data_IF_716994735829
#
_entry.id   IF_716994735829
#
_cell.length_a   1.000
_cell.length_b   1.000
_cell.length_c   1.000
_cell.angle_alpha   90.00
_cell.angle_beta   90.00
_cell.angle_gamma   90.00
#
_symmetry.space_group_name_H-M   'P 1'
#
loop_
_entity.id
_entity.type
_entity.pdbx_description
1 polymer ?
#
# COMPACT_ATOMS: atom_id res chain seq x y z
N UNK A 1 -61.10 -25.51 24.56
CA UNK A 1 -60.53 -26.55 23.26
C UNK A 1 -61.38 -26.20 21.79
N UNK A 2 -60.12 -25.57 21.23
CA UNK A 2 -60.76 -25.25 19.58
C UNK A 2 -61.46 -24.01 19.27
N UNK A 3 -60.52 -22.84 18.40
CA UNK A 3 -60.31 -22.68 17.17
C UNK A 3 -60.96 -22.66 16.69
N UNK A 4 -60.91 -21.50 15.58
CA UNK A 4 -61.26 -21.65 14.24
C UNK A 4 -61.45 -19.76 14.05
N UNK A 5 -60.59 -19.03 13.42
CA UNK A 5 -59.77 -18.79 11.95
C UNK A 5 -60.92 -17.80 11.70
N UNK A 6 -60.08 -16.26 10.79
CA UNK A 6 -59.92 -15.28 10.28
C UNK A 6 -59.41 -14.13 10.20
N UNK A 7 -58.28 -13.63 10.24
CA UNK A 7 -57.78 -13.14 8.70
C UNK A 7 -58.28 -11.69 9.15
N UNK A 8 -57.04 -10.92 9.11
CA UNK A 8 -56.33 -9.53 8.09
C UNK A 8 -55.21 -9.81 8.40
N UNK A 9 -54.08 -9.50 7.21
CA UNK A 9 -52.96 -9.53 7.00
C UNK A 9 -52.27 -7.96 7.02
N UNK A 10 -51.93 -7.47 7.91
CA UNK A 10 -51.17 -6.33 7.29
C UNK A 10 -49.69 -6.09 8.40
N UNK A 11 -49.05 -7.36 8.12
CA UNK A 11 -47.51 -7.60 8.09
C UNK A 11 -46.84 -5.79 6.98
N UNK A 12 -46.97 -4.89 7.82
CA UNK A 12 -45.97 -3.67 6.90
C UNK A 12 -44.60 -3.96 7.32
N UNK A 13 -44.22 -5.11 6.54
CA UNK A 13 -42.59 -5.16 6.06
C UNK A 13 -42.19 -3.73 5.40
N UNK A 14 -41.51 -2.95 6.16
CA UNK A 14 -40.45 -1.82 5.60
C UNK A 14 -39.85 -2.58 5.29
N UNK A 15 -39.54 -2.56 3.75
CA UNK A 15 -38.46 -3.22 2.98
C UNK A 15 -37.59 -1.87 3.19
N UNK A 16 -36.72 -1.72 3.55
CA UNK A 16 -35.71 -0.42 3.69
C UNK A 16 -34.57 -1.23 2.87
N UNK A 17 -34.60 -0.22 1.36
CA UNK A 17 -33.78 -0.73 0.34
C UNK A 17 -32.16 0.30 0.91
N UNK A 18 -31.61 -0.97 1.03
CA UNK A 18 -29.98 -0.35 1.24
C UNK A 18 -29.54 -0.55 0.16
N UNK A 19 -29.63 0.97 -0.67
CA UNK A 19 -28.69 0.95 -2.20
C UNK A 19 -27.46 0.82 -1.39
N UNK A 20 -26.33 -0.71 -1.81
CA UNK A 20 -25.35 -0.80 -1.50
C UNK A 20 -24.93 -0.61 -2.47
N UNK A 21 -24.26 1.17 -3.13
CA UNK A 21 -23.22 1.38 -4.16
C UNK A 21 -21.66 0.54 -4.04
N UNK A 22 -22.32 -0.77 -4.74
CA UNK A 22 -20.93 -1.36 -4.58
C UNK A 22 -20.16 -0.61 -5.77
N UNK A 23 -19.27 0.66 -5.29
CA UNK A 23 -18.44 1.02 -6.09
C UNK A 23 -17.44 0.01 -6.09
N UNK A 24 -17.62 0.20 -7.59
CA UNK A 24 -16.84 -0.70 -7.94
C UNK A 24 -15.74 0.33 -8.67
N UNK A 25 -14.27 0.23 -7.32
CA UNK A 25 -13.41 0.45 -7.29
C UNK A 25 -12.47 0.13 -7.92
N UNK A 26 -12.56 0.47 -9.67
CA UNK A 26 -11.51 0.04 -10.71
C UNK A 26 -9.98 0.12 -9.82
N UNK A 27 -9.02 -1.12 -9.80
CA UNK A 27 -7.77 -0.83 -9.55
C UNK A 27 -6.45 -0.84 -10.71
N UNK A 28 -5.57 -0.23 -10.04
CA UNK A 28 -4.25 -0.18 -10.85
C UNK A 28 -3.42 -1.15 -10.08
N UNK A 29 -2.18 -1.19 -10.90
CA UNK A 29 -0.93 -1.70 -9.51
C UNK A 29 0.02 -0.61 -9.83
N UNK A 30 0.92 -0.62 -8.59
CA UNK A 30 1.93 -0.06 -8.19
C UNK A 30 3.37 -1.15 -7.75
N UNK A 31 4.03 -1.08 -8.68
CA UNK A 31 5.64 -2.20 -8.44
C UNK A 31 6.79 -1.37 -8.95
N UNK A 32 7.70 -2.17 -8.20
CA UNK A 32 8.71 -1.88 -8.37
C UNK A 32 9.91 -2.44 -7.32
N UNK A 33 11.29 -2.16 -6.97
CA UNK A 33 12.18 -2.41 -6.04
C UNK A 33 12.63 -1.59 -5.14
N UNK A 34 12.65 -1.93 -3.68
CA UNK A 34 13.22 -0.68 -2.91
C UNK A 34 14.91 -1.50 -2.79
N UNK A 35 15.69 -0.36 -2.88
CA UNK A 35 17.20 -0.60 -2.78
C UNK A 35 17.46 0.57 -1.42
N UNK A 36 18.17 -0.47 -0.46
CA UNK A 36 18.51 0.12 0.92
C UNK A 36 20.07 -0.12 0.98
N UNK A 37 20.59 1.42 0.92
CA UNK A 37 22.02 1.21 0.64
C UNK A 37 23.10 2.52 1.30
N UNK A 38 24.10 2.23 1.74
CA UNK A 38 25.23 1.33 2.23
C UNK A 38 24.46 0.74 3.27
N UNK A 39 24.73 -0.53 3.66
CA UNK A 39 24.63 -1.26 5.38
C UNK A 39 25.35 -1.54 5.92
N UNK A 40 26.40 -1.81 5.20
CA UNK A 40 27.91 -1.51 5.73
C UNK A 40 28.80 -0.24 5.78
N UNK A 41 29.75 -0.15 6.57
CA UNK A 41 30.80 1.31 6.13
C UNK A 41 31.37 1.04 5.27
N UNK A 42 31.61 -0.45 4.40
CA UNK A 42 32.53 -0.47 3.48
C UNK A 42 31.59 -1.61 2.46
N UNK A 43 30.89 -1.49 1.03
CA UNK A 43 30.63 -2.15 0.28
C UNK A 43 31.46 -2.54 -0.57
N UNK A 44 30.69 -3.81 -1.03
CA UNK A 44 31.47 -4.79 -2.29
C UNK A 44 30.85 -5.53 -2.63
N UNK A 45 31.11 -6.16 -3.94
CA UNK A 45 30.70 -6.66 -5.16
C UNK A 45 31.07 -8.02 -5.70
N UNK A 46 29.72 -8.84 -5.05
CA UNK A 46 29.16 -8.87 -4.35
C UNK A 46 28.93 -8.69 -2.99
N UNK A 47 27.94 -7.59 -1.93
CA UNK A 47 27.82 -7.50 -0.94
C UNK A 47 28.26 -8.73 0.25
N UNK A 48 28.61 -8.50 1.15
CA UNK A 48 28.99 -9.56 1.99
C UNK A 48 27.37 -10.08 2.95
N UNK A 49 27.12 -11.25 3.43
CA UNK A 49 25.91 -11.81 3.69
C UNK A 49 25.58 -10.74 4.33
N UNK A 50 25.96 -10.41 5.46
CA UNK A 50 25.68 -9.57 6.57
C UNK A 50 25.48 -8.05 6.46
N UNK A 51 25.66 -7.59 5.01
CA UNK A 51 25.38 -6.18 4.65
C UNK A 51 24.05 -6.30 3.40
N UNK A 52 23.43 -7.49 3.10
CA UNK A 52 22.62 -7.71 2.94
C UNK A 52 21.26 -7.31 3.56
N UNK A 53 20.25 -6.49 2.62
CA UNK A 53 18.57 -6.33 3.35
C UNK A 53 18.32 -7.38 3.76
N UNK A 54 17.95 -7.20 5.12
CA UNK A 54 16.81 -8.71 5.51
C UNK A 54 15.04 -7.69 5.38
N UNK A 55 14.45 -8.64 6.22
CA UNK A 55 13.15 -8.34 6.15
C UNK A 55 12.91 -7.24 7.64
N UNK A 56 13.48 -7.54 8.42
CA UNK A 56 13.72 -6.55 8.97
C UNK A 56 14.02 -5.42 9.01
N UNK A 57 15.15 -5.64 8.21
CA UNK A 57 15.87 -3.77 7.03
C UNK A 57 14.83 -2.63 6.59
N UNK A 58 13.59 -4.11 5.37
CA UNK A 58 12.61 -2.89 5.10
C UNK A 58 11.39 -2.60 6.64
N UNK A 59 11.60 -3.20 7.34
CA UNK A 59 10.75 -2.92 8.61
C UNK A 59 10.99 -1.28 9.22
N UNK A 60 12.28 -1.39 9.65
CA UNK A 60 13.20 -0.35 9.64
C UNK A 60 13.35 0.82 8.69
N UNK A 61 12.84 0.76 7.70
CA UNK A 61 12.74 1.77 6.48
C UNK A 61 11.47 1.52 5.73
N UNK A 62 10.43 2.07 6.71
CA UNK A 62 9.04 2.11 6.57
C UNK A 62 9.22 2.82 5.16
N UNK A 63 8.03 2.29 3.83
CA UNK A 63 7.68 3.16 2.51
C UNK A 63 6.08 3.01 2.73
N UNK A 64 5.72 4.37 2.74
CA UNK A 64 4.13 4.17 2.85
C UNK A 64 3.23 4.70 1.36
N UNK A 65 2.85 4.16 1.27
CA UNK A 65 1.69 5.13 -0.12
C UNK A 65 0.85 5.86 0.85
N UNK A 66 0.77 6.99 0.89
CA UNK A 66 -0.14 8.31 1.37
C UNK A 66 -0.79 8.75 0.16
N UNK A 67 -2.15 9.15 0.87
CA UNK A 67 -3.16 9.91 -0.09
C UNK A 67 -2.37 11.21 -0.52
N UNK A 68 -3.02 12.18 -1.85
CA UNK A 68 -2.51 12.83 -2.44
C UNK A 68 -1.91 14.19 -1.59
N UNK A 69 -2.52 14.29 -0.73
CA UNK A 69 -2.80 15.73 0.45
C UNK A 69 -1.57 15.22 1.75
N UNK A 70 -1.00 14.04 1.80
CA UNK A 70 0.31 13.23 2.32
C UNK A 70 -0.41 13.28 3.66
N UNK A 71 -1.76 13.40 4.03
CA UNK A 71 -2.28 13.10 5.56
C UNK A 71 -2.71 11.78 5.62
N UNK A 72 -2.57 10.77 4.60
CA UNK A 72 -3.48 9.52 5.51
C UNK A 72 -2.52 8.70 5.13
N UNK A 73 -2.61 7.53 5.69
CA UNK A 73 -1.34 6.38 5.32
C UNK A 73 -2.27 5.36 4.76
N UNK A 74 -2.32 4.90 3.15
CA UNK A 74 -3.26 3.96 2.80
C UNK A 74 -2.79 2.93 2.48
N UNK A 75 -1.44 2.60 2.36
CA UNK A 75 -0.64 0.85 2.52
C UNK A 75 0.57 1.11 3.00
N UNK A 76 1.20 0.03 3.63
CA UNK A 76 2.53 -0.47 4.39
C UNK A 76 2.83 -1.02 2.56
N UNK A 77 4.39 -0.63 2.24
CA UNK A 77 5.09 -1.24 0.90
C UNK A 77 5.74 -2.64 1.52
N UNK A 78 5.48 -3.75 1.97
CA UNK A 78 5.73 -4.81 2.10
C UNK A 78 6.61 -5.57 1.42
N UNK A 79 8.40 -4.71 0.76
CA UNK A 79 8.89 -5.86 -0.55
C UNK A 79 9.17 -7.07 -0.21
N UNK A 80 9.50 -8.26 -1.12
CA UNK A 80 10.27 -9.94 -0.69
C UNK A 80 11.60 -9.61 -0.80
N UNK A 81 12.92 -10.30 -0.16
CA UNK A 81 14.11 -10.42 0.35
C UNK A 81 14.89 -9.87 -0.78
N UNK A 82 14.50 -9.67 -1.89
CA UNK A 82 15.26 -9.07 -2.99
C UNK A 82 14.46 -7.66 -3.30
N UNK A 83 13.56 -6.99 -2.89
CA UNK A 83 13.21 -5.43 -2.55
C UNK A 83 11.95 -5.60 -3.78
N UNK A 84 11.79 -6.64 -4.13
CA UNK A 84 10.28 -6.00 -5.26
C UNK A 84 9.12 -6.65 -4.30
N UNK A 85 8.29 -5.02 -4.78
CA UNK A 85 7.16 -5.27 -4.28
C UNK A 85 6.28 -5.08 -5.54
N UNK A 86 4.52 -5.56 -5.12
CA UNK A 86 3.38 -5.02 -5.86
C UNK A 86 2.43 -4.73 -5.22
N UNK A 87 1.78 -3.75 -5.53
CA UNK A 87 0.55 -3.16 -4.38
C UNK A 87 -0.49 -3.29 -5.27
N UNK A 88 -2.13 -3.70 -4.73
CA UNK A 88 -2.99 -3.08 -5.64
C UNK A 88 -3.57 -1.68 -5.00
N UNK A 89 -3.88 -0.86 -5.39
CA UNK A 89 -4.82 0.37 -5.25
C UNK A 89 -5.62 1.08 -5.73
N UNK A 90 -6.84 1.50 -5.57
CA UNK A 90 -7.75 2.42 -5.96
C UNK A 90 -7.23 3.24 -7.23
N UNK A 91 -7.95 3.35 -8.19
CA UNK A 91 -7.42 4.73 -9.45
C UNK A 91 -7.37 5.83 -8.42
N UNK A 92 -6.31 6.52 -8.77
CA UNK A 92 -5.94 7.65 -8.35
C UNK A 92 -4.61 8.26 -7.83
N UNK A 93 -4.65 9.39 -7.70
CA UNK A 93 -2.98 10.06 -7.00
C UNK A 93 -2.77 9.69 -5.81
N UNK A 94 -1.67 9.26 -5.57
CA UNK A 94 -0.33 9.18 -4.43
C UNK A 94 0.49 9.57 -4.31
N UNK A 95 1.03 9.75 -2.94
CA UNK A 95 2.47 9.93 -2.89
C UNK A 95 3.14 8.46 -1.85
N UNK A 96 4.35 7.91 -2.59
CA UNK A 96 4.99 7.55 -1.88
C UNK A 96 5.88 7.54 -1.38
N UNK A 97 6.39 7.90 0.24
CA UNK A 97 7.07 8.31 0.81
C UNK A 97 7.66 7.36 2.00
N UNK A 98 9.15 7.71 2.73
CA UNK A 98 9.55 6.99 3.78
C UNK A 98 8.49 7.65 5.25
N UNK A 99 8.05 7.00 6.04
CA UNK A 99 7.38 7.36 7.52
C UNK A 99 8.75 7.91 8.15
N UNK A 100 8.87 8.50 7.92
CA UNK A 100 10.90 8.75 8.63
C UNK A 100 11.65 10.46 7.91
N UNK A 101 12.46 10.53 8.38
CA UNK A 101 13.36 11.91 7.79
C UNK A 101 13.25 11.58 6.30
N UNK A 102 12.96 12.47 5.58
CA UNK A 102 13.09 12.60 4.34
C UNK A 102 14.42 12.64 3.30
N UNK A 103 15.59 13.01 4.40
CA UNK A 103 17.21 12.97 3.71
C UNK A 103 17.38 11.63 3.45
N UNK A 104 16.74 10.66 3.82
CA UNK A 104 17.24 9.39 3.16
C UNK A 104 16.63 8.58 1.65
N UNK A 105 15.59 9.21 1.59
CA UNK A 105 14.95 8.75 0.51
C UNK A 105 15.78 9.58 -0.98
N UNK A 106 16.20 8.92 -1.20
CA UNK A 106 17.23 9.46 -2.50
C UNK A 106 16.02 10.42 -4.01
N UNK A 107 14.77 9.91 -3.84
CA UNK A 107 13.73 9.96 -4.72
C UNK A 107 12.19 9.81 -4.18
N UNK A 108 12.40 9.90 -2.59
CA UNK A 108 11.00 10.25 -2.26
C UNK A 108 11.05 11.78 -1.39
N UNK A 109 9.46 12.66 -1.39
CA UNK A 109 8.60 11.82 -1.94
C UNK A 109 8.42 11.83 -3.30
N UNK A 110 7.81 10.71 -4.04
CA UNK A 110 7.31 10.69 -4.91
C UNK A 110 6.03 10.18 -5.40
N UNK A 111 5.22 11.31 -6.13
CA UNK A 111 4.33 11.27 -7.11
C UNK A 111 3.41 10.22 -7.68
N UNK A 112 2.59 9.35 -7.56
CA UNK A 112 2.17 8.20 -8.53
C UNK A 112 1.03 8.46 -8.67
N UNK A 113 0.31 7.68 -10.24
CA UNK A 113 -0.85 7.86 -10.70
C UNK A 113 -1.67 6.66 -10.94
N UNK A 114 -2.45 5.68 -10.11
CA UNK A 114 -2.92 4.89 -10.40
C UNK A 114 -4.34 4.58 -11.09
N UNK A 115 -4.22 4.11 -12.74
CA UNK A 115 -5.04 4.19 -13.72
C UNK A 115 -5.83 2.51 -13.78
N UNK A 116 -6.49 2.26 -14.57
CA UNK A 116 -7.73 1.65 -14.05
C UNK A 116 -6.97 0.17 -14.79
N UNK A 117 -6.43 -0.80 -14.32
CA UNK A 117 -6.13 -2.35 -14.48
C UNK A 117 -4.50 -1.77 -15.31
N UNK A 118 -3.78 -1.17 -14.92
CA UNK A 118 -2.54 -0.52 -15.08
C UNK A 118 -1.17 -0.98 -14.46
N UNK A 119 -0.02 -1.20 -14.72
CA UNK A 119 0.98 -1.32 -13.75
C UNK A 119 1.78 0.38 -13.67
N UNK A 120 1.73 0.87 -12.67
CA UNK A 120 2.99 1.76 -12.47
C UNK A 120 4.23 1.77 -11.78
N UNK A 121 5.23 1.99 -12.56
CA UNK A 121 6.11 1.05 -11.84
C UNK A 121 7.05 2.10 -11.05
N UNK A 122 7.64 2.22 -10.13
CA UNK A 122 8.48 3.11 -9.30
C UNK A 122 9.52 2.37 -8.13
N UNK A 123 10.95 2.40 -9.11
CA UNK A 123 12.21 2.34 -8.25
C UNK A 123 12.68 3.10 -7.11
N UNK A 124 12.44 2.47 -5.80
CA UNK A 124 12.82 3.18 -3.90
C UNK A 124 14.10 2.88 -4.14
N UNK A 125 14.62 4.24 -4.05
CA UNK A 125 16.41 4.46 -3.83
C UNK A 125 16.52 5.16 -2.08
N UNK A 126 17.07 4.43 -1.35
CA UNK A 126 16.84 4.71 0.08
C UNK A 126 18.77 4.91 0.76
N UNK A 127 19.14 6.33 0.96
CA UNK A 127 20.73 6.36 1.03
C UNK A 127 20.49 6.41 3.07
N UNK A 128 21.17 4.98 3.36
CA UNK A 128 21.08 5.18 5.03
C UNK A 128 22.07 6.25 5.66
N UNK A 129 23.23 6.82 4.89
CA UNK A 129 24.05 7.51 5.50
C UNK A 129 25.26 6.76 5.86
N UNK A 130 25.04 5.83 5.93
CA UNK A 130 26.27 5.11 6.41
C UNK A 130 27.84 4.99 5.48
N UNK A 131 28.70 5.35 6.31
CA UNK A 131 30.33 6.06 5.49
C UNK A 131 31.19 5.57 6.19
#
# INVERSE_FOLDING_TARGET
MKLIIKLSLLLITVLILSCDSTQNTDKGFLEGKITIGPLCPVETIPPKPECQPTSETYKNWPVFVWTADKKNKVVLIEPDLNGNYKVDLPIGTYVVDLDMQHYFGKNLPAIVVISSNKTTVLEVSIDTGIR
#
